data_IF_907844094455
#
_entry.id   IF_907844094455
#
_cell.length_a   1.000
_cell.length_b   1.000
_cell.length_c   1.000
_cell.angle_alpha   90.00
_cell.angle_beta   90.00
_cell.angle_gamma   90.00
#
_symmetry.space_group_name_H-M   'P 1'
#
loop_
_entity.id
_entity.type
_entity.pdbx_description
1 polymer ?
#
# COMPACT_ATOMS: atom_id res chain seq x y z
N UNK A 1 13.90 12.44 -9.68
CA UNK A 1 12.82 11.33 -9.78
C UNK A 1 13.02 11.01 -8.41
N UNK A 2 12.46 10.75 -7.04
CA UNK A 2 12.67 9.70 -6.10
C UNK A 2 12.91 8.59 -6.57
N UNK A 3 14.01 8.05 -5.26
CA UNK A 3 13.98 6.48 -5.25
C UNK A 3 12.47 5.74 -5.15
N UNK A 4 11.87 6.27 -4.15
CA UNK A 4 10.25 5.32 -4.27
C UNK A 4 9.83 5.19 -5.25
N UNK A 5 9.27 6.57 -5.73
CA UNK A 5 8.73 6.61 -7.42
C UNK A 5 9.50 6.01 -8.55
N UNK A 6 10.69 5.54 -8.48
CA UNK A 6 11.18 4.34 -9.17
C UNK A 6 10.39 2.93 -9.02
N UNK A 7 10.95 2.70 -7.74
CA UNK A 7 10.11 1.10 -6.75
C UNK A 7 8.57 1.33 -7.33
N UNK A 8 8.20 2.18 -7.23
CA UNK A 8 6.83 2.00 -7.83
C UNK A 8 6.01 2.30 -8.72
N UNK A 9 6.97 2.63 -9.78
CA UNK A 9 6.73 2.78 -11.34
C UNK A 9 6.94 0.97 -11.93
N UNK A 10 7.87 0.53 -10.97
CA UNK A 10 8.42 -0.41 -11.63
C UNK A 10 7.45 -1.72 -10.96
N UNK A 11 7.15 -1.66 -9.58
CA UNK A 11 6.31 -2.25 -9.14
C UNK A 11 4.67 -2.18 -9.90
N UNK A 12 4.74 -1.11 -9.84
CA UNK A 12 3.03 -0.56 -10.04
C UNK A 12 2.53 -0.77 -11.16
N UNK A 13 2.88 -0.02 -12.22
CA UNK A 13 3.18 0.04 -13.44
C UNK A 13 3.34 -0.41 -14.72
N UNK A 14 4.76 -0.61 -14.34
CA UNK A 14 5.39 -1.73 -15.63
C UNK A 14 4.42 -3.12 -15.26
N UNK A 15 4.13 -3.93 -14.24
CA UNK A 15 3.37 -5.17 -15.11
C UNK A 15 2.44 -5.05 -15.57
N UNK A 16 1.48 -3.99 -15.29
CA UNK A 16 0.16 -3.64 -15.51
C UNK A 16 0.40 -2.95 -17.41
N UNK A 17 1.35 -3.19 -17.60
CA UNK A 17 1.84 -2.26 -19.34
C UNK A 17 1.27 -0.93 -19.29
N UNK A 18 1.43 0.14 -17.51
CA UNK A 18 0.90 1.22 -17.81
C UNK A 18 2.54 1.95 -18.12
N UNK A 19 2.44 3.70 -18.11
CA UNK A 19 3.19 4.39 -18.51
C UNK A 19 2.20 5.54 -17.80
N UNK A 20 2.55 6.85 -17.62
CA UNK A 20 3.11 8.50 -17.35
C UNK A 20 1.89 9.26 -18.17
N UNK A 21 1.79 8.20 -19.39
CA UNK A 21 1.03 8.82 -20.24
C UNK A 21 -0.69 8.18 -20.73
N UNK A 22 -0.63 6.53 -20.30
CA UNK A 22 -1.59 6.37 -19.62
C UNK A 22 -2.52 6.74 -18.55
N UNK A 23 -1.72 7.36 -17.67
CA UNK A 23 -2.29 7.78 -16.14
C UNK A 23 -2.75 9.26 -16.29
N UNK A 24 -2.00 9.74 -17.60
CA UNK A 24 -2.55 10.94 -17.72
C UNK A 24 -3.63 11.01 -18.33
N UNK A 25 -3.75 10.27 -19.56
CA UNK A 25 -4.88 10.34 -20.25
C UNK A 25 -6.31 9.61 -19.39
N UNK A 26 -6.22 8.59 -18.28
CA UNK A 26 -7.53 8.22 -17.63
C UNK A 26 -7.92 9.02 -16.76
N UNK A 27 -6.75 10.32 -15.92
CA UNK A 27 -7.02 11.40 -15.33
C UNK A 27 -7.96 12.22 -15.99
N UNK A 28 -7.31 12.68 -17.53
CA UNK A 28 -8.09 13.11 -18.21
C UNK A 28 -9.36 13.25 -18.67
N UNK A 29 -9.82 11.95 -19.16
CA UNK A 29 -11.03 11.51 -19.28
C UNK A 29 -12.26 11.41 -17.83
N UNK A 30 -11.58 11.86 -16.95
CA UNK A 30 -12.21 11.97 -15.65
C UNK A 30 -12.71 13.79 -15.99
N UNK A 31 -11.78 14.24 -16.10
CA UNK A 31 -12.00 15.53 -16.52
C UNK A 31 -12.99 16.29 -17.09
N UNK A 32 -13.67 15.71 -18.33
CA UNK A 32 -14.97 15.87 -19.03
C UNK A 32 -16.32 16.42 -18.28
N UNK A 33 -16.10 15.64 -16.95
CA UNK A 33 -17.15 16.15 -16.38
C UNK A 33 -16.71 17.16 -15.50
N UNK A 34 -17.74 17.50 -14.65
CA UNK A 34 -17.78 18.67 -13.69
C UNK A 34 -16.98 18.03 -12.27
N UNK A 35 -15.76 17.83 -12.75
CA UNK A 35 -14.79 17.64 -11.04
C UNK A 35 -13.56 18.63 -11.09
N UNK A 36 -13.60 18.98 -9.69
CA UNK A 36 -12.47 19.87 -9.28
C UNK A 36 -11.28 19.52 -8.93
N UNK A 37 -11.20 18.37 -8.78
CA UNK A 37 -10.07 16.96 -8.01
C UNK A 37 -10.22 15.87 -8.54
N UNK A 38 -9.23 15.06 -9.28
CA UNK A 38 -9.04 13.39 -9.20
C UNK A 38 -8.11 13.40 -9.19
N UNK A 39 -7.79 11.61 -8.27
CA UNK A 39 -6.46 11.23 -7.94
C UNK A 39 -6.88 9.43 -8.04
N UNK A 40 -5.55 8.94 -8.30
CA UNK A 40 -5.46 7.87 -8.34
C UNK A 40 -4.83 7.23 -7.04
N UNK A 41 -4.98 6.62 -6.24
CA UNK A 41 -4.10 6.05 -5.93
C UNK A 41 -3.69 4.44 -5.60
N UNK A 42 -2.67 4.38 -5.68
CA UNK A 42 -2.20 2.60 -6.43
C UNK A 42 -1.57 2.37 -5.06
N UNK A 43 -1.77 1.03 -4.94
CA UNK A 43 -1.32 -0.24 -3.77
C UNK A 43 -0.20 -1.57 -3.96
N UNK A 44 0.30 -2.06 -3.53
CA UNK A 44 0.44 -3.20 -3.55
C UNK A 44 1.60 -3.44 -1.88
N UNK A 45 0.76 -4.36 -1.62
CA UNK A 45 1.24 -4.79 -0.21
C UNK A 45 1.25 -6.22 -0.38
N UNK A 46 3.00 -6.61 0.08
CA UNK A 46 3.30 -7.97 0.23
C UNK A 46 2.95 -8.15 1.88
N UNK A 47 3.02 -9.03 2.56
CA UNK A 47 3.01 -9.26 4.12
C UNK A 47 2.89 -10.86 4.79
N UNK A 48 3.80 -10.92 5.54
CA UNK A 48 4.00 -12.46 6.40
C UNK A 48 3.53 -12.09 7.41
N UNK A 49 3.45 -13.25 8.39
CA UNK A 49 3.02 -14.04 9.70
C UNK A 49 3.69 -15.25 9.91
N UNK A 50 3.97 -15.51 11.21
CA UNK A 50 4.69 -16.30 11.41
C UNK A 50 3.91 -16.41 13.19
N UNK A 51 3.68 -17.53 13.51
CA UNK A 51 3.68 -17.66 14.71
C UNK A 51 3.73 -19.21 16.13
N UNK A 52 4.46 -18.89 16.83
CA UNK A 52 5.06 -19.85 17.71
C UNK A 52 3.37 -20.36 18.65
N UNK A 53 3.45 -21.46 19.22
CA UNK A 53 2.55 -21.63 20.21
C UNK A 53 3.13 -23.24 20.81
N UNK A 54 2.94 -23.73 21.75
CA UNK A 54 3.26 -25.13 22.15
C UNK A 54 5.18 -25.32 21.94
N UNK A 55 6.15 -24.12 22.14
CA UNK A 55 7.59 -24.08 21.95
C UNK A 55 7.71 -24.48 19.97
N UNK A 56 6.71 -24.15 19.50
CA UNK A 56 6.65 -25.20 18.20
C UNK A 56 6.38 -24.05 16.99
N UNK A 57 6.64 -23.48 16.20
CA UNK A 57 5.64 -22.70 14.81
C UNK A 57 4.71 -23.10 14.28
N UNK A 58 3.32 -23.10 15.12
CA UNK A 58 2.32 -23.95 14.33
C UNK A 58 2.15 -23.53 13.20
N UNK A 59 2.25 -22.45 12.84
CA UNK A 59 1.77 -21.91 11.70
C UNK A 59 2.25 -20.48 11.15
N UNK A 60 2.53 -20.73 9.59
CA UNK A 60 2.72 -18.93 8.81
C UNK A 60 1.60 -18.84 7.39
N UNK A 61 1.53 -17.99 7.37
CA UNK A 61 0.75 -16.90 6.42
C UNK A 61 1.75 -16.29 5.53
N UNK A 62 1.14 -16.28 4.02
CA UNK A 62 1.76 -14.71 3.26
C UNK A 62 0.78 -14.22 1.98
N UNK A 63 0.53 -12.82 2.25
CA UNK A 63 -0.35 -12.80 1.68
C UNK A 63 0.20 -11.27 0.73
N UNK A 64 -0.14 -11.67 -0.76
CA UNK A 64 -0.26 -10.35 -1.82
C UNK A 64 -1.31 -9.80 -2.34
N UNK A 65 -1.50 -8.19 -1.60
CA UNK A 65 -2.57 -7.23 -2.19
C UNK A 65 -1.99 -6.15 -2.77
N UNK A 66 -3.18 -6.15 -4.09
CA UNK A 66 -2.47 -4.80 -5.14
C UNK A 66 -4.26 -3.89 -5.36
N UNK A 67 -3.65 -3.25 -5.82
CA UNK A 67 -4.98 -2.38 -6.59
C UNK A 67 -4.82 -0.58 -6.61
N UNK A 68 -5.91 -0.26 -6.89
CA UNK A 68 -5.83 0.98 -7.57
C UNK A 68 -7.47 1.54 -7.13
N UNK A 69 -7.24 3.71 -6.15
CA UNK A 69 -8.40 3.41 -6.08
C UNK A 69 -8.70 4.69 -6.62
N UNK A 70 -9.67 5.23 -7.14
CA UNK A 70 -9.78 6.07 -8.01
C UNK A 70 -11.00 7.36 -7.64
N UNK A 71 -10.58 8.17 -7.25
CA UNK A 71 -11.48 9.36 -6.80
C UNK A 71 -12.09 10.48 -7.62
N UNK A 72 -12.70 10.92 -7.48
CA UNK A 72 -13.57 12.16 -8.53
C UNK A 72 -13.89 13.30 -7.26
N UNK A 73 -14.01 14.37 -7.43
CA UNK A 73 -14.23 15.04 -6.08
C UNK A 73 -15.07 16.60 -7.48
N UNK A 74 -15.95 17.05 -6.57
CA UNK A 74 -16.83 18.18 -7.23
C UNK A 74 -18.38 18.77 -6.16
N UNK A 75 -17.20 20.04 -5.62
CA UNK A 75 -17.62 20.40 -4.26
C UNK A 75 -17.05 19.77 -3.05
N UNK A 76 -18.37 19.99 -2.70
CA UNK A 76 -18.13 19.08 -1.33
C UNK A 76 -18.30 17.73 -1.56
N UNK A 77 -18.54 16.96 -2.45
CA UNK A 77 -19.04 15.96 -3.36
C UNK A 77 -17.82 14.82 -3.57
N UNK A 78 -17.45 13.69 -3.24
CA UNK A 78 -16.78 12.47 -3.23
C UNK A 78 -17.30 11.23 -4.09
N UNK A 79 -16.95 11.10 -5.14
CA UNK A 79 -17.10 9.90 -5.69
C UNK A 79 -16.06 8.97 -5.82
N UNK A 80 -15.73 7.72 -5.46
CA UNK A 80 -15.03 6.65 -5.70
C UNK A 80 -14.86 5.25 -5.72
N UNK A 81 -14.79 4.99 -6.79
CA UNK A 81 -14.53 3.45 -6.97
C UNK A 81 -12.92 3.27 -6.51
N UNK A 82 -12.66 1.37 -6.49
CA UNK A 82 -11.22 0.50 -6.96
C UNK A 82 -11.56 -0.49 -7.21
N UNK A 83 -10.25 -0.94 -7.83
CA UNK A 83 -9.93 -2.19 -8.24
C UNK A 83 -8.74 -3.39 -7.66
N UNK A 84 -9.44 -4.41 -7.47
CA UNK A 84 -8.26 -5.49 -6.86
C UNK A 84 -7.21 -5.80 -7.65
N UNK A 85 -6.74 -5.24 -9.20
CA UNK A 85 -6.08 -5.50 -9.78
C UNK A 85 -5.91 -4.18 -10.41
N UNK A 86 -4.56 -3.88 -11.07
CA UNK A 86 -4.00 -2.73 -11.58
C UNK A 86 -4.12 -3.17 -12.98
N UNK A 87 -5.24 -2.64 -13.43
CA UNK A 87 -5.21 -3.17 -15.17
C UNK A 87 -6.41 -2.21 -15.46
N UNK A 88 -5.72 -1.33 -16.54
CA UNK A 88 -6.13 -0.68 -17.55
C UNK A 88 -8.03 -0.31 -17.86
N UNK A 89 -8.27 -1.40 -18.43
CA UNK A 89 -9.91 -1.93 -18.66
C UNK A 89 -10.38 -1.53 -17.69
N UNK A 90 -10.58 -2.46 -16.11
CA UNK A 90 -10.57 -2.14 -14.95
C UNK A 90 -10.72 -0.76 -14.73
N UNK A 91 -9.98 -0.24 -14.41
CA UNK A 91 -9.50 1.35 -14.12
C UNK A 91 -10.03 2.51 -14.87
N UNK A 92 -10.77 2.42 -15.82
CA UNK A 92 -11.67 2.68 -16.96
C UNK A 92 -12.99 2.75 -16.18
N UNK A 93 -13.58 1.50 -16.20
CA UNK A 93 -14.44 1.14 -15.36
C UNK A 93 -14.79 2.22 -14.10
N UNK A 94 -13.79 1.68 -13.50
CA UNK A 94 -13.88 2.72 -12.15
C UNK A 94 -13.87 4.28 -12.06
N UNK A 95 -13.23 4.61 -13.32
CA UNK A 95 -12.95 6.23 -13.09
C UNK A 95 -14.38 6.37 -13.92
N UNK A 96 -15.12 5.76 -14.63
CA UNK A 96 -16.62 6.02 -15.47
C UNK A 96 -17.40 6.12 -14.10
N UNK A 97 -17.24 5.14 -13.17
CA UNK A 97 -18.06 4.83 -11.98
C UNK A 97 -17.60 5.79 -10.77
N UNK A 98 -16.20 6.58 -10.77
CA UNK A 98 -16.28 7.80 -9.65
C UNK A 98 -16.81 9.22 -9.96
N UNK A 99 -16.57 9.29 -11.41
CA UNK A 99 -16.54 10.22 -12.23
C UNK A 99 -18.13 10.92 -12.13
N UNK A 100 -19.14 9.64 -11.81
CA UNK A 100 -20.76 9.74 -12.42
C UNK A 100 -21.48 11.03 -11.13
N UNK A 101 -20.27 11.14 -9.82
CA UNK A 101 -20.68 12.22 -8.77
C UNK A 101 -20.70 13.48 -9.36
N UNK A 102 -20.40 13.74 -10.51
CA UNK A 102 -20.35 15.22 -10.99
C UNK A 102 -21.82 16.08 -11.16
N UNK A 103 -22.44 16.91 -11.30
CA UNK A 103 -23.69 17.05 -11.68
C UNK A 103 -23.58 17.71 -13.11
N UNK A 104 -24.46 18.65 -14.15
CA UNK A 104 -24.56 19.66 -14.39
C UNK A 104 -24.19 21.10 -13.82
N UNK A 105 -23.29 21.48 -12.44
CA UNK A 105 -23.61 22.45 -11.99
C UNK A 105 -22.25 22.76 -12.13
N UNK A 106 -21.82 23.61 -12.76
CA UNK A 106 -19.34 23.73 -13.46
C UNK A 106 -18.65 24.43 -12.74
N UNK A 107 -17.21 23.73 -12.67
CA UNK A 107 -16.22 23.66 -11.80
C UNK A 107 -15.39 25.02 -11.10
N UNK A 108 -14.69 25.42 -10.08
CA UNK A 108 -13.85 26.36 -10.17
C UNK A 108 -12.79 25.38 -9.71
N UNK A 109 -11.89 24.79 -10.04
CA UNK A 109 -10.49 23.93 -9.91
C UNK A 109 -9.77 24.95 -9.64
N UNK A 110 -9.16 25.18 -8.61
CA UNK A 110 -8.34 26.34 -8.56
C UNK A 110 -6.59 25.09 -8.52
N UNK A 111 -6.01 25.30 -9.01
CA UNK A 111 -5.01 24.69 -8.98
C UNK A 111 -3.27 24.86 -7.69
N UNK A 112 -4.06 24.67 -6.52
CA UNK A 112 -2.79 24.40 -5.16
C UNK A 112 -1.37 24.06 -5.25
N UNK A 113 -0.51 24.37 -6.13
CA UNK A 113 0.47 23.91 -6.52
C UNK A 113 1.59 24.44 -4.67
N UNK A 114 1.91 23.11 -4.58
CA UNK A 114 2.40 23.33 -2.72
C UNK A 114 3.58 22.43 -3.40
N UNK A 115 4.75 23.00 -2.96
CA UNK A 115 6.07 22.92 -2.96
C UNK A 115 6.39 21.58 -1.64
N UNK A 116 6.55 20.57 -1.82
CA UNK A 116 7.06 19.69 -0.72
C UNK A 116 8.13 19.07 -1.00
N UNK A 117 9.42 18.91 -0.67
CA UNK A 117 10.61 18.21 -0.37
C UNK A 117 9.83 17.12 0.51
N UNK A 118 9.71 15.36 0.43
CA UNK A 118 9.68 14.85 1.27
C UNK A 118 10.48 14.06 1.91
N UNK A 119 10.51 14.21 3.20
CA UNK A 119 11.27 13.97 4.15
C UNK A 119 11.32 12.14 4.08
N UNK A 120 12.51 11.74 4.01
CA UNK A 120 12.87 10.27 4.14
C UNK A 120 12.49 9.75 5.51
N UNK A 121 11.84 9.22 6.40
CA UNK A 121 11.23 8.71 7.60
C UNK A 121 12.07 7.19 7.64
N UNK A 122 11.85 6.20 6.78
CA UNK A 122 12.20 4.94 6.92
C UNK A 122 13.72 4.69 5.51
N UNK A 123 14.07 3.25 5.31
CA UNK A 123 14.79 2.93 4.17
C UNK A 123 13.27 1.91 3.92
N UNK A 124 13.00 2.46 2.21
CA UNK A 124 12.57 1.14 1.68
C UNK A 124 13.47 -0.17 1.39
N UNK A 125 13.39 -0.99 2.15
CA UNK A 125 14.07 -2.37 2.48
C UNK A 125 13.26 -3.32 2.03
N UNK A 126 12.45 -4.16 1.73
CA UNK A 126 11.94 -5.12 1.89
C UNK A 126 12.24 -6.44 3.51
N UNK A 127 11.77 -6.28 4.74
CA UNK A 127 11.72 -6.85 5.49
C UNK A 127 11.30 -8.50 5.42
N UNK A 128 10.29 -8.76 4.71
CA UNK A 128 10.24 -10.14 4.56
C UNK A 128 11.25 -10.33 3.58
N UNK A 129 12.20 -10.44 2.89
CA UNK A 129 13.19 -10.88 2.39
C UNK A 129 14.92 -10.45 2.85
N UNK A 130 14.50 -9.63 3.89
CA UNK A 130 15.72 -9.04 4.73
C UNK A 130 16.42 -10.02 5.98
N UNK A 131 15.39 -11.34 6.06
CA UNK A 131 15.87 -12.15 7.16
C UNK A 131 15.41 -13.58 6.47
N UNK A 132 16.37 -14.79 6.94
CA UNK A 132 15.86 -16.15 6.30
C UNK A 132 14.58 -16.59 7.33
N UNK A 133 13.57 -17.58 6.94
CA UNK A 133 12.79 -18.36 7.15
C UNK A 133 13.18 -19.07 8.67
N UNK A 134 14.89 -19.57 8.78
CA UNK A 134 15.40 -20.27 9.97
C UNK A 134 15.58 -19.73 10.56
N UNK A 135 15.86 -17.73 10.16
CA UNK A 135 15.84 -17.14 11.50
C UNK A 135 14.91 -16.20 11.94
N UNK A 136 13.45 -16.35 11.52
CA UNK A 136 12.27 -16.14 12.06
C UNK A 136 12.08 -17.01 12.85
N UNK A 137 11.67 -18.65 12.79
CA UNK A 137 11.75 -19.92 13.50
C UNK A 137 12.28 -19.51 14.65
N UNK A 138 14.34 -19.12 14.38
CA UNK A 138 14.51 -19.49 15.54
C UNK A 138 14.65 -18.23 16.46
N UNK A 139 14.06 -16.97 16.29
CA UNK A 139 13.94 -15.74 16.61
C UNK A 139 12.62 -15.71 17.82
N UNK A 140 11.45 -16.54 17.37
CA UNK A 140 10.47 -17.24 18.06
C UNK A 140 11.13 -18.18 19.28
N UNK A 141 11.49 -18.98 18.67
CA UNK A 141 12.15 -20.33 19.32
C UNK A 141 12.93 -19.50 20.82
N UNK A 142 13.55 -18.69 20.43
CA UNK A 142 14.36 -17.76 21.54
C UNK A 142 13.24 -17.11 22.23
N UNK A 143 12.09 -16.22 21.77
CA UNK A 143 11.23 -16.17 23.05
C UNK A 143 10.97 -16.70 23.95
N UNK A 144 9.89 -18.08 23.60
CA UNK A 144 9.52 -19.22 23.98
C UNK A 144 10.75 -19.38 25.10
N UNK A 145 11.88 -19.92 24.96
CA UNK A 145 12.52 -20.08 25.65
C UNK A 145 13.46 -19.02 26.15
N UNK A 146 12.88 -17.71 26.24
CA UNK A 146 13.52 -16.88 27.27
C UNK A 146 12.55 -16.78 28.50
N UNK A 147 11.25 -16.82 27.70
CA UNK A 147 10.20 -16.28 28.68
C UNK A 147 9.97 -17.79 29.42
N UNK A 148 10.28 -18.60 29.89
CA UNK A 148 10.25 -20.39 30.68
C UNK A 148 11.63 -20.42 31.46
N UNK A 149 12.48 -19.44 30.72
CA UNK A 149 13.70 -19.01 31.68
C UNK A 149 13.71 -18.11 32.70
N UNK A 150 12.69 -17.46 32.30
CA UNK A 150 12.63 -15.82 33.53
C UNK A 150 11.73 -16.36 34.66
N UNK A 151 11.03 -17.31 34.50
CA UNK A 151 9.71 -17.35 35.69
C UNK A 151 9.11 -19.27 35.33
N UNK A 152 9.88 -20.49 36.36
CA UNK A 152 9.26 -21.92 36.05
C UNK A 152 7.93 -22.28 36.16
N UNK A 153 6.78 -20.84 36.12
CA UNK A 153 5.63 -20.68 36.49
C UNK A 153 4.81 -20.53 34.94
N UNK A 154 5.62 -19.97 33.78
CA UNK A 154 5.44 -19.79 32.64
C UNK A 154 4.99 -21.14 31.79
N UNK A 155 3.88 -21.72 31.85
CA UNK A 155 3.25 -23.20 31.35
C UNK A 155 3.05 -22.61 29.55
N UNK A 156 2.48 -21.83 29.51
CA UNK A 156 2.10 -21.39 28.02
C UNK A 156 3.22 -20.32 27.28
N UNK A 157 3.45 -20.18 25.58
CA UNK A 157 4.14 -18.87 25.68
C UNK A 157 3.78 -18.62 23.61
N UNK A 158 3.08 -17.73 23.68
CA UNK A 158 2.40 -17.64 22.32
C UNK A 158 2.93 -16.55 21.64
N UNK A 159 3.75 -16.32 20.81
CA UNK A 159 4.61 -15.73 19.85
C UNK A 159 4.30 -15.03 18.62
N UNK A 160 4.09 -14.26 18.07
CA UNK A 160 4.05 -14.07 17.08
C UNK A 160 4.66 -12.54 16.33
N UNK A 161 5.64 -13.00 14.90
CA UNK A 161 6.35 -12.39 13.93
C UNK A 161 5.43 -11.83 13.24
N UNK A 162 4.86 -10.54 12.90
CA UNK A 162 4.58 -9.97 11.34
C UNK A 162 5.54 -9.24 10.40
N UNK A 163 5.78 -8.75 9.37
CA UNK A 163 6.32 -8.40 8.22
C UNK A 163 5.21 -7.83 7.40
N UNK A 164 5.67 -6.75 6.99
CA UNK A 164 4.81 -6.11 5.56
C UNK A 164 5.74 -4.85 5.00
N UNK A 165 5.70 -5.10 3.67
CA UNK A 165 5.87 -3.82 2.89
C UNK A 165 5.26 -3.74 1.98
N UNK A 166 4.70 -2.48 2.39
CA UNK A 166 3.89 -1.53 1.24
C UNK A 166 4.34 -0.71 0.30
N UNK A 167 3.97 -0.68 -0.98
CA UNK A 167 4.37 0.26 -2.00
C UNK A 167 3.25 0.64 -2.52
N UNK A 168 3.53 2.08 -2.37
CA UNK A 168 2.21 3.26 -2.70
C UNK A 168 2.57 4.38 -3.58
N UNK A 169 1.62 4.74 -4.58
CA UNK A 169 1.82 5.97 -5.61
C UNK A 169 0.48 6.57 -5.85
N UNK A 170 0.49 7.81 -5.69
CA UNK A 170 -0.52 8.85 -5.87
C UNK A 170 -0.38 9.59 -7.25
N UNK A 171 -1.31 9.65 -8.16
CA UNK A 171 -0.75 10.86 -9.30
C UNK A 171 -2.17 11.63 -9.53
N UNK A 172 -1.94 12.98 -9.59
CA UNK A 172 -3.35 13.77 -9.63
C UNK A 172 -3.84 14.18 -11.34
N UNK A 173 -4.62 14.63 -11.33
CA UNK A 173 -5.04 15.65 -12.23
C UNK A 173 -4.30 16.56 -12.71
N UNK A 174 -3.38 16.87 -11.90
CA UNK A 174 -2.31 18.33 -12.47
C UNK A 174 -0.55 17.15 -12.90
N UNK A 175 -0.59 16.22 -12.62
CA UNK A 175 0.22 15.62 -13.14
C UNK A 175 1.29 15.08 -12.33
N UNK A 176 1.00 15.14 -11.10
CA UNK A 176 2.04 15.08 -9.96
C UNK A 176 2.10 13.99 -9.75
N UNK A 177 3.06 13.02 -9.50
CA UNK A 177 3.42 11.14 -9.01
C UNK A 177 3.98 11.94 -7.91
N UNK A 178 3.23 11.51 -6.82
CA UNK A 178 4.05 10.72 -5.22
C UNK A 178 4.18 9.57 -4.85
N UNK A 179 5.14 8.64 -4.46
CA UNK A 179 5.63 7.57 -4.14
C UNK A 179 5.83 7.09 -2.58
N UNK A 180 6.10 5.86 -2.26
CA UNK A 180 6.00 6.24 -0.80
C UNK A 180 6.39 4.13 -0.66
N UNK A 181 7.37 4.31 0.21
CA UNK A 181 8.27 2.66 0.23
C UNK A 181 8.27 2.25 1.87
N UNK A 182 7.43 1.40 2.57
CA UNK A 182 6.61 1.62 3.90
C UNK A 182 7.22 0.05 3.90
N UNK A 183 8.36 0.19 5.06
CA UNK A 183 8.15 -1.70 5.33
C UNK A 183 7.42 -1.22 7.40
N UNK A 184 7.06 -2.69 7.15
CA UNK A 184 6.71 -2.67 8.96
C UNK A 184 7.22 -3.84 8.92
N UNK A 185 7.35 -4.07 10.60
CA UNK A 185 7.85 -5.36 11.33
C UNK A 185 7.05 -5.38 12.72
N UNK A 186 6.21 -6.18 13.34
CA UNK A 186 5.86 -6.24 14.73
C UNK A 186 6.31 -7.92 15.34
N UNK A 187 6.45 -7.59 16.49
CA UNK A 187 6.58 -9.03 17.54
C UNK A 187 5.62 -8.62 18.42
N UNK A 188 5.09 -10.21 18.65
CA UNK A 188 4.24 -9.81 20.09
C UNK A 188 3.90 -11.16 20.66
N UNK A 189 3.83 -11.32 21.82
CA UNK A 189 4.42 -12.22 23.01
C UNK A 189 3.25 -12.10 23.81
N UNK A 190 2.31 -13.63 24.62
CA UNK A 190 1.36 -13.59 25.78
C UNK A 190 1.99 -14.85 26.07
N UNK A 191 2.06 -14.96 27.19
CA UNK A 191 2.51 -15.35 28.43
C UNK A 191 1.65 -15.89 29.68
#
# INVERSE_FOLDING_TARGET
MTIALTIAKDLLLKPASLDESRIDALLRSMLNNRVDAADLYFQSCSSESWYLEDSEVKSGSYSIDRGVGIRAVSGEKTGYAYCDDILLPAMERAAIAARSIALTGPSTSQRIQIQTSPIVRYRGLNPIEGMSKQDKIAMLQSIDKEARRIDPRVIQVNASLSGSYEVVMVADMHGQMLADVRPMVSVHVSV
#
